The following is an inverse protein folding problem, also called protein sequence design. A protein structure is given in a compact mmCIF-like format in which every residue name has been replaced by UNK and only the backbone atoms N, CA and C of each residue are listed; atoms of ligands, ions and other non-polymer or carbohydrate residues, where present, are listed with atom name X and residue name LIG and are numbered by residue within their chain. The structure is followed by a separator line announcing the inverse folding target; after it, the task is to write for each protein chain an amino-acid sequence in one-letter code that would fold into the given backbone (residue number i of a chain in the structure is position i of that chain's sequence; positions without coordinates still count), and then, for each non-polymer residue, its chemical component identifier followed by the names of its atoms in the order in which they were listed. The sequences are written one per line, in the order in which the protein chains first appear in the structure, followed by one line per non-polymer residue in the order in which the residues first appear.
data_IF_895728293082
#
_entry.id   IF_895728293082
#
_cell.length_a   1.000
_cell.length_b   1.000
_cell.length_c   1.000
_cell.angle_alpha   90.00
_cell.angle_beta   90.00
_cell.angle_gamma   90.00
#
_symmetry.space_group_name_H-M   'P 1'
#
loop_
_entity.id
_entity.type
_entity.pdbx_description
1 polymer ?
#
# COMPACT_ATOMS: atom_id res chain seq x y z
N UNK A 1 -13.37 29.60 -5.31
CA UNK A 1 -12.81 28.51 -5.73
C UNK A 1 -11.61 28.43 -6.49
N UNK A 2 -10.41 27.69 -5.81
CA UNK A 2 -9.17 27.28 -6.22
C UNK A 2 -8.72 26.50 -7.64
N UNK A 3 -7.72 27.32 -8.32
CA UNK A 3 -7.36 26.23 -8.77
C UNK A 3 -5.74 25.33 -9.02
N UNK A 4 -5.65 24.55 -8.88
CA UNK A 4 -4.29 24.09 -7.89
C UNK A 4 -3.82 23.06 -9.01
N UNK A 5 -2.60 22.78 -9.27
CA UNK A 5 -2.23 22.06 -10.27
C UNK A 5 -1.22 20.91 -9.23
N UNK A 6 -1.55 19.47 -9.63
CA UNK A 6 -0.39 18.57 -9.46
C UNK A 6 0.22 18.38 -10.79
N UNK A 7 1.88 18.13 -10.37
CA UNK A 7 3.13 17.64 -11.41
C UNK A 7 3.22 16.82 -11.15
N UNK A 8 3.71 15.69 -11.78
CA UNK A 8 4.84 14.69 -11.38
C UNK A 8 5.96 14.19 -12.40
N UNK A 9 7.19 14.92 -12.34
CA UNK A 9 7.68 14.99 -13.22
C UNK A 9 9.43 13.56 -12.87
N UNK A 10 9.14 12.72 -13.73
CA UNK A 10 10.64 12.35 -14.03
C UNK A 10 11.87 12.69 -14.21
N UNK A 11 13.16 12.51 -14.00
CA UNK A 11 14.27 13.15 -14.04
C UNK A 11 14.73 14.32 -15.09
N UNK A 12 13.40 14.12 -16.14
CA UNK A 12 13.27 14.76 -17.74
C UNK A 12 12.69 16.01 -17.87
N UNK A 13 13.70 17.17 -17.91
CA UNK A 13 13.28 18.52 -18.46
C UNK A 13 12.33 18.88 -19.26
N UNK A 14 12.35 18.16 -20.44
CA UNK A 14 11.19 18.74 -21.17
C UNK A 14 9.58 18.03 -21.14
N UNK A 15 9.41 16.78 -20.35
CA UNK A 15 8.78 16.56 -19.85
C UNK A 15 7.41 17.74 -18.62
N UNK A 16 9.02 18.17 -18.03
CA UNK A 16 8.12 19.42 -16.46
C UNK A 16 7.48 20.39 -17.27
N UNK A 17 8.39 21.20 -18.24
CA UNK A 17 7.79 22.31 -19.09
C UNK A 17 6.43 22.62 -20.04
N UNK A 18 6.24 20.94 -20.18
CA UNK A 18 4.53 21.01 -21.06
C UNK A 18 4.07 21.06 -19.72
N UNK A 19 3.49 19.96 -18.96
CA UNK A 19 3.24 20.17 -17.53
C UNK A 19 2.63 21.53 -17.38
N UNK A 20 3.95 22.58 -17.05
CA UNK A 20 3.95 23.83 -16.81
C UNK A 20 3.18 24.63 -17.19
N UNK A 21 3.20 24.59 -19.05
CA UNK A 21 2.70 25.21 -20.11
C UNK A 21 1.24 24.88 -19.96
N UNK A 22 0.95 23.67 -19.78
CA UNK A 22 -0.43 23.39 -19.52
C UNK A 22 -1.61 23.71 -18.25
N UNK A 23 -0.26 24.04 -17.18
CA UNK A 23 -0.81 24.80 -15.87
C UNK A 23 -1.30 26.16 -15.63
N UNK A 24 -0.33 27.02 -16.70
CA UNK A 24 -0.31 28.45 -16.96
C UNK A 24 -1.78 28.86 -17.73
N UNK A 25 -1.62 28.04 -18.79
CA UNK A 25 -2.92 27.85 -20.26
C UNK A 25 -4.22 27.84 -19.10
N UNK A 26 -4.35 27.02 -17.89
CA UNK A 26 -6.13 26.66 -16.81
C UNK A 26 -5.74 27.74 -16.31
N UNK A 27 -4.41 28.91 -16.08
CA UNK A 27 -4.18 29.67 -14.96
C UNK A 27 -4.67 28.97 -13.64
N UNK A 28 -3.51 28.63 -13.29
CA UNK A 28 -3.36 27.28 -11.79
C UNK A 28 -2.71 28.70 -11.22
N UNK A 29 -3.52 28.46 -10.08
CA UNK A 29 -2.92 29.41 -8.61
C UNK A 29 -1.66 28.87 -7.88
N UNK A 30 -1.74 27.54 -7.79
CA UNK A 30 -0.80 26.99 -6.66
C UNK A 30 -0.80 25.65 -7.43
N UNK A 31 0.92 25.55 -7.88
CA UNK A 31 1.19 24.06 -7.93
C UNK A 31 2.11 23.17 -7.14
N UNK A 32 1.64 21.82 -6.63
CA UNK A 32 2.42 20.60 -5.95
C UNK A 32 3.15 20.22 -7.24
N UNK A 33 4.44 20.34 -7.03
CA UNK A 33 4.94 19.45 -7.94
C UNK A 33 5.71 18.30 -7.38
N UNK A 34 6.15 17.05 -7.94
CA UNK A 34 6.54 16.12 -6.97
C UNK A 34 7.39 15.53 -8.17
N UNK A 35 8.58 15.38 -7.53
CA UNK A 35 10.18 14.68 -8.15
C UNK A 35 10.32 13.72 -7.51
N UNK A 36 10.00 12.55 -8.66
CA UNK A 36 10.16 11.09 -8.57
C UNK A 36 11.77 10.47 -8.72
N UNK A 37 12.38 10.71 -7.72
CA UNK A 37 13.64 9.20 -8.13
C UNK A 37 12.83 7.82 -8.22
N UNK A 38 13.28 7.19 -9.57
CA UNK A 38 12.65 5.74 -9.48
C UNK A 38 13.05 4.65 -8.27
N UNK A 39 13.45 5.03 -7.04
CA UNK A 39 13.10 4.37 -5.58
C UNK A 39 12.55 4.94 -4.97
N UNK A 40 11.74 6.19 -4.96
CA UNK A 40 11.26 6.66 -3.64
C UNK A 40 9.74 6.48 -4.02
N UNK A 41 9.16 5.78 -3.07
CA UNK A 41 7.56 5.66 -3.13
C UNK A 41 6.67 6.31 -2.17
N UNK A 42 7.28 7.54 -1.50
CA UNK A 42 7.10 8.71 -0.48
C UNK A 42 6.73 9.63 -2.46
N UNK A 43 5.31 10.27 -1.71
CA UNK A 43 4.94 11.30 -2.73
C UNK A 43 4.30 12.77 -1.34
N UNK A 44 5.32 13.54 -0.93
CA UNK A 44 5.38 14.68 0.02
C UNK A 44 4.25 15.00 -0.76
N UNK A 45 4.58 15.85 -2.16
CA UNK A 45 3.54 17.00 -2.36
C UNK A 45 2.29 16.60 -2.75
N UNK A 46 2.15 15.40 -3.26
CA UNK A 46 0.47 14.46 -3.43
C UNK A 46 -0.27 14.98 -2.51
N UNK A 47 0.49 14.07 -1.29
CA UNK A 47 -0.04 14.04 0.22
C UNK A 47 -0.59 15.91 0.61
N UNK A 48 0.54 16.90 0.32
CA UNK A 48 0.34 17.89 1.14
C UNK A 48 -0.61 18.33 -0.05
N UNK A 49 -0.78 18.42 -1.38
CA UNK A 49 -1.92 18.78 -2.27
C UNK A 49 -2.88 18.51 -1.42
N UNK A 50 -3.44 17.40 -1.39
CA UNK A 50 -4.65 16.60 -1.08
C UNK A 50 -4.81 16.91 0.34
N UNK A 51 -4.03 17.27 1.37
CA UNK A 51 -4.29 18.59 2.42
C UNK A 51 -4.86 19.37 2.06
N UNK A 52 -4.49 20.28 1.25
CA UNK A 52 -4.55 21.57 1.12
C UNK A 52 -5.94 21.82 0.32
N UNK A 53 -6.33 21.08 -0.73
CA UNK A 53 -7.96 21.14 -1.22
C UNK A 53 -8.88 21.37 -0.92
N UNK A 54 -9.75 22.25 -0.90
CA UNK A 54 -11.10 22.47 -0.50
C UNK A 54 -12.35 22.31 -1.11
N UNK A 55 -13.60 21.93 -0.68
CA UNK A 55 -14.65 22.09 -1.29
C UNK A 55 -15.04 23.39 -2.22
N UNK A 56 -15.13 23.18 -3.32
CA UNK A 56 -14.72 23.73 -4.79
C UNK A 56 -14.07 24.13 -5.57
N UNK A 57 -12.52 23.57 -5.12
CA UNK A 57 -11.24 23.89 -5.92
C UNK A 57 -11.67 22.86 -6.87
N UNK A 58 -10.67 23.61 -7.86
CA UNK A 58 -10.69 22.23 -9.29
C UNK A 58 -9.09 21.75 -8.85
N UNK A 59 -8.66 20.27 -9.38
CA UNK A 59 -7.56 20.10 -9.34
C UNK A 59 -6.93 19.76 -10.68
N UNK A 60 -5.88 20.19 -11.45
CA UNK A 60 -6.02 20.25 -13.05
C UNK A 60 -4.22 19.18 -12.64
N UNK A 61 -4.60 18.56 -14.12
CA UNK A 61 -3.61 17.66 -13.65
C UNK A 61 -3.03 17.32 -15.39
N UNK A 62 -1.94 16.88 -16.02
CA UNK A 62 -1.86 16.58 -17.36
C UNK A 62 -2.65 14.91 -18.03
N UNK A 63 -2.04 14.39 -16.84
CA UNK A 63 -3.23 12.78 -17.35
C UNK A 63 -3.12 12.31 -16.30
N UNK A 64 -3.86 11.10 -16.12
CA UNK A 64 -4.49 10.36 -15.06
C UNK A 64 -3.17 9.83 -14.63
N UNK A 65 -2.56 9.14 -15.40
CA UNK A 65 -0.95 8.22 -14.82
C UNK A 65 -0.13 9.17 -14.08
N UNK A 66 -0.09 10.58 -14.69
CA UNK A 66 0.70 11.82 -13.73
C UNK A 66 0.22 12.02 -12.05
N UNK A 67 -1.13 11.12 -11.88
CA UNK A 67 -1.74 11.26 -10.39
C UNK A 67 -1.79 9.78 -9.79
N UNK A 68 -2.48 8.93 -10.34
CA UNK A 68 -2.05 7.28 -9.55
C UNK A 68 -0.98 6.84 -10.51
N UNK A 69 -0.37 5.99 -9.35
CA UNK A 69 0.66 4.93 -10.09
C UNK A 69 -0.22 3.27 -10.12
N UNK A 70 -1.34 3.45 -9.93
CA UNK A 70 -1.65 2.03 -10.22
C UNK A 70 -3.36 2.72 -10.24
N UNK A 71 -4.42 1.68 -10.77
CA UNK A 71 -5.96 2.18 -10.46
C UNK A 71 -6.08 1.86 -9.26
N UNK A 72 -6.04 1.43 -8.41
CA UNK A 72 -6.36 1.53 -7.32
C UNK A 72 -6.07 2.84 -6.52
N UNK A 73 -5.02 2.66 -6.89
CA UNK A 73 -4.11 4.46 -6.24
C UNK A 73 -4.92 5.73 -6.56
N UNK A 74 -5.13 5.66 -8.03
CA UNK A 74 -5.97 6.65 -8.82
C UNK A 74 -7.53 6.88 -7.91
N UNK A 75 -8.27 5.63 -8.21
CA UNK A 75 -9.85 5.31 -7.42
C UNK A 75 -9.66 6.28 -5.63
N UNK A 76 -8.58 5.96 -4.83
CA UNK A 76 -8.42 5.92 -3.85
C UNK A 76 -8.55 7.52 -4.06
N UNK A 77 -7.29 8.46 -4.50
CA UNK A 77 -7.40 9.87 -4.63
C UNK A 77 -8.52 10.34 -5.19
N UNK A 78 -9.40 9.68 -6.06
CA UNK A 78 -10.68 9.96 -6.55
C UNK A 78 -11.74 10.22 -5.17
N UNK A 79 -11.56 9.31 -4.78
CA UNK A 79 -12.54 9.26 -3.41
C UNK A 79 -12.47 10.57 -2.62
N UNK A 80 -11.00 10.38 -2.03
CA UNK A 80 -10.73 11.54 -1.26
C UNK A 80 -11.20 12.89 -1.77
N UNK A 81 -11.23 13.40 -3.40
CA UNK A 81 -11.54 14.67 -4.28
C UNK A 81 -12.92 14.19 -4.06
N UNK A 82 -13.71 13.52 -3.91
CA UNK A 82 -15.11 13.51 -3.99
C UNK A 82 -15.73 14.34 -2.86
N UNK A 83 -14.99 13.16 -1.67
CA UNK A 83 -15.23 13.54 -0.38
C UNK A 83 -15.26 15.08 -0.09
N UNK A 84 -14.15 15.39 -0.38
CA UNK A 84 -14.29 17.03 -0.13
C UNK A 84 -15.04 17.93 -1.85
N UNK A 85 -15.55 17.23 -2.17
CA UNK A 85 -15.81 18.08 -3.28
C UNK A 85 -15.11 19.37 -4.13
N UNK A 86 -14.03 18.53 -4.64
CA UNK A 86 -13.01 18.57 -5.24
C UNK A 86 -13.22 18.24 -6.73
N UNK A 87 -13.16 19.01 -7.57
CA UNK A 87 -13.55 19.07 -9.30
C UNK A 87 -12.02 18.28 -9.89
N UNK A 88 -11.70 17.20 -10.39
CA UNK A 88 -10.70 16.67 -10.77
C UNK A 88 -10.52 17.25 -12.74
N UNK A 89 -9.91 17.61 -12.98
CA UNK A 89 -10.12 17.82 -14.45
C UNK A 89 -8.47 17.30 -15.27
N UNK A 90 -8.40 16.34 -16.09
CA UNK A 90 -7.51 15.61 -17.13
C UNK A 90 -7.52 16.44 -18.48
N UNK A 91 -6.27 16.92 -18.60
CA UNK A 91 -6.12 17.24 -19.73
C UNK A 91 -6.07 16.07 -21.16
N UNK A 92 -5.29 15.31 -20.70
CA UNK A 92 -5.06 14.47 -21.79
C UNK A 92 -6.14 13.30 -21.98
N UNK A 93 -6.94 13.03 -21.16
CA UNK A 93 -7.89 12.12 -21.28
C UNK A 93 -8.91 12.38 -21.20
N UNK A 94 -9.25 14.10 -21.81
CA UNK A 94 -9.98 15.11 -21.55
C UNK A 94 -11.60 14.74 -20.75
N UNK A 95 -10.78 14.25 -19.22
CA UNK A 95 -11.99 13.85 -18.17
C UNK A 95 -12.02 15.19 -17.23
N UNK A 96 -13.53 15.49 -16.97
CA UNK A 96 -14.21 16.65 -16.11
C UNK A 96 -14.69 15.80 -15.12
N UNK A 97 -14.66 15.52 -13.86
CA UNK A 97 -15.20 15.51 -13.03
C UNK A 97 -17.04 15.82 -12.93
N UNK A 98 -16.91 17.07 -13.13
CA UNK A 98 -17.74 18.17 -12.82
C UNK A 98 -18.98 17.26 -13.77
N UNK A 99 -18.67 16.80 -15.11
CA UNK A 99 -19.34 16.61 -16.32
C UNK A 99 -20.20 15.06 -15.68
N UNK A 100 -21.61 14.48 -16.56
CA UNK A 100 -21.63 13.16 -16.68
C UNK A 100 -20.90 12.13 -16.89
N UNK A 101 -20.67 12.98 -18.50
CA UNK A 101 -19.44 11.77 -19.23
C UNK A 101 -18.02 11.69 -18.27
N UNK A 102 -17.65 12.60 -17.72
CA UNK A 102 -16.14 12.73 -16.70
C UNK A 102 -16.42 11.36 -15.49
N UNK A 103 -17.35 11.81 -14.57
CA UNK A 103 -18.08 11.00 -13.93
C UNK A 103 -18.12 9.17 -14.62
N UNK A 104 -18.70 9.33 -15.64
CA UNK A 104 -19.05 7.95 -16.64
C UNK A 104 -17.81 7.30 -16.61
N UNK A 105 -16.50 7.61 -17.29
CA UNK A 105 -15.40 7.72 -17.08
C UNK A 105 -14.78 7.00 -16.32
N UNK A 106 -14.86 7.52 -15.21
CA UNK A 106 -14.24 7.37 -13.77
C UNK A 106 -15.21 6.18 -13.21
N UNK A 107 -16.04 5.70 -13.45
CA UNK A 107 -17.01 4.62 -13.06
C UNK A 107 -16.21 3.38 -13.91
N UNK A 108 -15.98 3.54 -14.98
CA UNK A 108 -14.96 2.37 -15.76
C UNK A 108 -14.26 1.91 -15.11
N UNK A 109 -12.94 2.79 -15.11
CA UNK A 109 -11.57 2.98 -14.41
C UNK A 109 -11.82 2.23 -12.79
N UNK A 110 -12.75 2.50 -12.09
CA UNK A 110 -13.35 1.65 -10.64
C UNK A 110 -13.86 0.15 -11.40
N UNK A 111 -14.42 -0.28 -12.25
CA UNK A 111 -15.19 -1.65 -12.40
C UNK A 111 -13.80 -1.96 -12.74
N UNK A 112 -13.04 -1.81 -14.01
CA UNK A 112 -11.51 -2.30 -14.52
C UNK A 112 -10.60 -2.83 -13.69
N UNK A 113 -10.32 -1.83 -12.58
CA UNK A 113 -9.48 -2.21 -11.11
C UNK A 113 -10.55 -3.18 -10.31
N UNK A 114 -11.48 -3.21 -10.05
CA UNK A 114 -12.22 -4.48 -9.61
C UNK A 114 -11.93 -5.41 -10.27
N UNK A 115 -12.08 -5.58 -11.51
CA UNK A 115 -11.75 -7.01 -12.42
C UNK A 115 -10.19 -7.28 -11.94
N UNK A 116 -9.64 -6.34 -12.54
CA UNK A 116 -7.93 -6.65 -12.05
C UNK A 116 -7.29 -7.51 -11.07
N UNK A 117 -8.53 -7.01 -9.87
CA UNK A 117 -8.01 -7.64 -8.76
C UNK A 117 -8.83 -9.08 -8.72
N UNK A 118 -10.12 -9.01 -8.83
CA UNK A 118 -10.40 -10.07 -9.12
C UNK A 118 -9.79 -11.33 -9.75
N UNK A 119 -9.12 -11.15 -10.57
CA UNK A 119 -8.14 -12.06 -11.50
C UNK A 119 -6.92 -12.24 -10.63
N UNK A 120 -6.27 -11.29 -10.15
CA UNK A 120 -5.05 -11.38 -8.87
C UNK A 120 -5.23 -12.52 -8.11
N UNK A 121 -6.38 -12.27 -7.69
CA UNK A 121 -6.71 -13.38 -6.39
C UNK A 121 -7.32 -14.01 -6.86
N UNK A 122 -7.86 -14.44 -8.44
CA UNK A 122 -7.53 -15.78 -8.47
C UNK A 122 -6.45 -16.45 -9.12
N UNK A 123 -5.92 -16.08 -10.20
CA UNK A 123 -4.39 -16.38 -9.97
C UNK A 123 -3.78 -16.77 -8.76
N UNK A 124 -4.03 -16.26 -7.69
CA UNK A 124 -3.27 -16.21 -6.47
C UNK A 124 -3.84 -17.98 -6.02
N UNK A 125 -5.04 -18.25 -6.24
CA UNK A 125 -5.73 -19.04 -5.30
C UNK A 125 -5.14 -20.51 -6.12
N UNK A 126 -5.45 -20.28 -7.56
CA UNK A 126 -4.60 -21.12 -8.65
C UNK A 126 -3.36 -21.78 -8.26
N UNK A 127 -2.64 -20.95 -8.18
CA UNK A 127 -0.83 -20.96 -7.71
C UNK A 127 -0.67 -21.76 -6.75
N UNK A 128 -1.81 -21.16 -5.86
CA UNK A 128 -1.52 -21.59 -4.28
C UNK A 128 -2.38 -23.52 -4.06
N UNK A 129 -3.29 -23.93 -5.05
CA UNK A 129 -3.47 -25.03 -4.81
C UNK A 129 -2.55 -26.04 -5.96
N UNK A 130 -2.09 -25.48 -6.97
CA UNK A 130 -0.68 -25.91 -7.57
C UNK A 130 0.38 -26.61 -6.62
N UNK A 131 0.65 -25.08 -6.02
CA UNK A 131 1.93 -25.50 -4.78
C UNK A 131 1.48 -26.25 -4.14
N UNK A 132 0.18 -26.69 -3.41
CA UNK A 132 -0.12 -27.64 -2.15
C UNK A 132 -0.43 -28.69 -3.16
N UNK A 133 -0.71 -28.87 -4.15
CA UNK A 133 -0.45 -30.43 -5.32
C UNK A 133 0.64 -31.12 -5.34
N UNK A 134 1.63 -30.00 -5.40
CA UNK A 134 3.35 -30.50 -5.49
C UNK A 134 3.85 -30.95 -4.37
N UNK A 135 3.46 -30.49 -3.14
CA UNK A 135 4.09 -30.40 -1.72
C UNK A 135 5.00 -29.26 -1.26
N UNK A 136 4.98 -28.25 -2.21
CA UNK A 136 5.70 -26.97 -2.53
C UNK A 136 5.12 -26.08 -1.30
N UNK A 137 3.92 -26.18 -0.75
CA UNK A 137 3.24 -24.91 -0.17
C UNK A 137 3.43 -25.54 1.58
N UNK A 138 4.37 -24.84 2.34
CA UNK A 138 4.19 -25.37 3.57
C UNK A 138 3.97 -24.66 4.77
N UNK A 139 3.23 -23.79 4.29
CA UNK A 139 2.44 -22.92 5.25
C UNK A 139 3.42 -22.04 5.58
N UNK A 140 2.97 -21.44 7.15
CA UNK A 140 3.74 -20.36 8.20
C UNK A 140 5.06 -21.72 8.55
N UNK A 141 6.36 -21.22 8.23
CA UNK A 141 7.69 -21.78 9.16
C UNK A 141 7.52 -21.59 10.49
N UNK A 142 7.59 -22.56 11.54
CA UNK A 142 7.67 -22.91 12.79
C UNK A 142 8.90 -21.72 13.27
N UNK A 143 8.72 -21.19 13.97
CA UNK A 143 10.37 -20.18 14.55
C UNK A 143 11.34 -21.18 14.81
N UNK A 144 12.61 -20.81 14.40
CA UNK A 144 13.57 -21.95 14.90
C UNK A 144 13.89 -21.56 16.13
N UNK A 145 13.91 -22.87 17.17
CA UNK A 145 14.27 -22.90 18.25
C UNK A 145 15.53 -23.64 19.02
N UNK A 146 16.14 -23.05 19.78
CA UNK A 146 17.76 -23.25 20.28
C UNK A 146 16.98 -24.53 21.29
N UNK A 147 16.85 -25.85 21.01
CA UNK A 147 16.74 -26.42 21.62
C UNK A 147 17.76 -27.10 23.13
N UNK A 148 18.94 -26.29 22.79
CA UNK A 148 20.06 -26.60 23.86
C UNK A 148 19.68 -26.00 24.45
N UNK A 149 19.78 -24.62 24.48
CA UNK A 149 19.30 -23.35 25.38
C UNK A 149 17.99 -23.58 25.93
N UNK A 150 17.03 -24.38 25.14
CA UNK A 150 15.42 -24.07 26.21
C UNK A 150 15.89 -25.91 27.07
N UNK A 151 16.53 -26.57 26.53
CA UNK A 151 16.51 -27.52 27.65
C UNK A 151 17.66 -26.75 29.05
N UNK A 152 18.24 -25.99 29.22
CA UNK A 152 18.80 -25.84 30.54
C UNK A 152 17.97 -24.94 30.75
N UNK A 153 17.36 -23.95 30.12
CA UNK A 153 16.48 -23.33 30.61
C UNK A 153 14.92 -23.95 31.24
N UNK A 154 14.66 -25.36 30.90
CA UNK A 154 13.50 -25.71 31.51
C UNK A 154 14.15 -26.56 33.05
N UNK A 155 15.49 -26.86 32.72
CA UNK A 155 16.02 -27.85 34.21
C UNK A 155 15.87 -26.65 35.26
N UNK A 156 16.30 -25.53 34.56
CA UNK A 156 16.35 -23.88 35.91
C UNK A 156 14.88 -24.33 36.10
N UNK A 157 14.09 -24.20 35.56
CA UNK A 157 12.54 -23.98 35.52
C UNK A 157 11.78 -25.10 36.62
N UNK A 158 12.61 -26.60 36.17
CA UNK A 158 11.77 -27.40 37.01
C UNK A 158 12.80 -27.73 38.85
N UNK A 159 13.81 -26.82 38.72
CA UNK A 159 13.84 -26.69 40.29
C UNK A 159 13.50 -25.21 40.47
N UNK A 160 12.89 -24.74 40.02
CA UNK A 160 12.50 -22.96 40.86
C UNK A 160 13.18 -22.01 41.16
N UNK A 161 14.47 -22.02 39.72
CA UNK A 161 15.31 -21.18 40.10
C UNK A 161 14.90 -19.98 39.18
N UNK A 162 14.21 -20.46 37.93
CA UNK A 162 13.51 -19.31 37.35
C UNK A 162 12.00 -19.34 37.40
N UNK A 163 11.33 -18.55 36.70
CA UNK A 163 9.89 -18.60 36.30
C UNK A 163 9.81 -18.56 34.73
N UNK A 164 8.33 -19.12 34.68
CA UNK A 164 8.09 -19.38 33.25
C UNK A 164 7.82 -18.12 32.39
N UNK A 165 7.66 -16.94 33.02
CA UNK A 165 7.49 -15.87 32.59
C UNK A 165 9.02 -15.64 31.95
N UNK A 166 9.78 -15.38 33.18
CA UNK A 166 11.18 -15.26 32.86
C UNK A 166 12.02 -16.30 31.65
N UNK A 167 11.57 -17.47 31.38
CA UNK A 167 11.43 -18.03 30.78
C UNK A 167 11.15 -18.17 28.98
N UNK A 168 10.33 -17.62 28.81
CA UNK A 168 9.66 -17.04 27.75
C UNK A 168 10.17 -15.77 27.11
N UNK A 169 10.17 -14.75 27.90
CA UNK A 169 11.07 -13.73 27.80
C UNK A 169 12.57 -13.83 27.08
N UNK A 170 13.10 -14.63 27.94
CA UNK A 170 14.37 -15.32 27.45
C UNK A 170 15.41 -16.03 26.34
N UNK A 171 13.60 -16.72 25.97
CA UNK A 171 13.38 -17.59 24.68
C UNK A 171 12.93 -16.53 23.79
N UNK A 172 12.73 -15.49 23.04
CA UNK A 172 11.96 -14.28 22.76
C UNK A 172 10.34 -14.90 22.68
N UNK A 173 9.81 -15.92 23.48
CA UNK A 173 8.34 -16.67 23.12
C UNK A 173 7.41 -16.01 23.31
N UNK A 174 6.44 -15.83 23.26
CA UNK A 174 5.07 -15.30 23.36
C UNK A 174 4.45 -16.71 24.05
N UNK A 175 3.14 -16.61 25.04
CA UNK A 175 3.15 -17.46 25.95
C UNK A 175 2.64 -18.52 25.20
N UNK A 176 1.77 -18.73 24.22
CA UNK A 176 0.62 -19.72 22.99
C UNK A 176 2.42 -20.33 22.59
N UNK A 177 3.04 -19.79 21.93
CA UNK A 177 4.11 -20.57 21.37
C UNK A 177 5.01 -21.18 22.98
N UNK A 178 5.70 -20.82 23.28
CA UNK A 178 6.23 -21.30 24.38
C UNK A 178 5.71 -22.73 25.19
N UNK A 179 3.89 -22.66 25.19
CA UNK A 179 3.73 -23.65 25.51
C UNK A 179 3.11 -24.81 24.90
N UNK A 180 3.47 -24.56 23.73
CA UNK A 180 3.28 -25.68 22.69
C UNK A 180 4.56 -26.22 22.44
N UNK A 181 5.85 -25.06 22.63
CA UNK A 181 7.41 -26.01 22.32
C UNK A 181 7.64 -26.34 23.87
N UNK A 182 7.01 -26.34 24.79
CA UNK A 182 7.13 -26.89 25.95
C UNK A 182 6.63 -28.48 25.96
N UNK A 183 5.43 -28.62 25.08
CA UNK A 183 4.89 -29.97 24.91
C UNK A 183 5.90 -30.56 24.23
N UNK A 184 6.10 -30.04 22.60
CA UNK A 184 7.12 -30.56 21.81
C UNK A 184 7.83 -31.29 22.69
N UNK A 185 8.96 -30.25 23.62
CA UNK A 185 10.43 -30.74 24.31
C UNK A 185 10.02 -31.77 24.90
N UNK A 186 8.81 -31.68 25.78
CA UNK A 186 8.74 -32.56 26.76
C UNK A 186 8.39 -34.56 26.11
N UNK A 187 7.79 -34.48 24.91
CA UNK A 187 7.96 -35.22 24.03
C UNK A 187 9.44 -36.11 23.38
N UNK A 188 10.36 -34.96 23.12
CA UNK A 188 11.59 -35.31 22.90
C UNK A 188 12.39 -36.18 23.83
N UNK A 189 12.08 -35.73 25.28
CA UNK A 189 13.20 -36.40 26.59
C UNK A 189 11.61 -37.42 26.95
N UNK A 190 10.70 -37.75 26.99
CA UNK A 190 10.39 -39.07 26.92
C UNK A 190 10.71 -40.66 26.25
#
# INVERSE_FOLDING_TARGET
MGKIGYIRVSTEHQETARQEALMEQYQVERIFAEKMSGKNTNRPELKAMLEYVREGDTLYIESISRLGRSTRDLLNIIDVLQQKKVTLVSSKENIDTNTPQGRFVLSIFAALSELEREQTLQRQREGIAIAKSQGKYKGRQPLPIDWIKFGQLYEQWQSGTITAVWFQKEMGLQANTFYRRLKEYKRKIK
#
